data_IF_989453754807
#
_entry.id   IF_989453754807
#
_cell.length_a   1.000
_cell.length_b   1.000
_cell.length_c   1.000
_cell.angle_alpha   90.00
_cell.angle_beta   90.00
_cell.angle_gamma   90.00
#
_symmetry.space_group_name_H-M   'P 1'
#
loop_
_entity.id
_entity.type
_entity.pdbx_description
1 polymer ?
#
# COMPACT_ATOMS: atom_id res chain seq x y z
N UNK A 1 3.90 -40.02 26.22
CA UNK A 1 5.08 -39.53 24.86
C UNK A 1 5.05 -37.79 24.21
N UNK A 2 3.90 -37.86 23.60
CA UNK A 2 3.66 -36.62 22.17
C UNK A 2 3.94 -35.19 22.94
N UNK A 3 3.26 -34.97 24.31
CA UNK A 3 3.20 -33.86 25.01
C UNK A 3 5.06 -33.48 25.78
N UNK A 4 5.68 -34.87 25.79
CA UNK A 4 6.86 -34.55 26.38
C UNK A 4 7.85 -34.10 25.35
N UNK A 5 7.35 -34.38 24.22
CA UNK A 5 8.23 -34.37 22.67
C UNK A 5 7.98 -32.76 22.30
N UNK A 6 6.91 -32.67 22.24
CA UNK A 6 6.20 -31.31 21.77
C UNK A 6 6.96 -30.46 23.07
N UNK A 7 6.98 -30.56 24.09
CA UNK A 7 7.16 -29.23 25.06
C UNK A 7 8.75 -29.41 25.22
N UNK A 8 9.70 -30.44 24.55
CA UNK A 8 10.77 -30.10 24.48
C UNK A 8 11.53 -29.99 23.25
N UNK A 9 10.86 -29.81 21.80
CA UNK A 9 11.22 -29.11 20.75
C UNK A 9 10.84 -27.79 20.65
N UNK A 10 9.58 -27.24 21.83
CA UNK A 10 9.24 -25.94 21.97
C UNK A 10 10.59 -25.13 22.38
N UNK A 11 11.34 -25.75 24.25
CA UNK A 11 11.77 -25.83 24.91
C UNK A 11 13.57 -25.90 24.01
N UNK A 12 13.74 -26.72 22.86
CA UNK A 12 14.81 -26.52 22.25
C UNK A 12 15.49 -25.37 21.55
N UNK A 13 13.89 -24.93 20.85
CA UNK A 13 13.62 -23.68 20.05
C UNK A 13 13.92 -22.43 20.37
N UNK A 14 13.60 -22.13 21.74
CA UNK A 14 13.91 -20.96 22.74
C UNK A 14 14.65 -20.85 23.05
N UNK A 15 15.72 -21.91 23.57
CA UNK A 15 17.12 -22.05 24.21
C UNK A 15 18.28 -21.64 23.03
N UNK A 16 17.81 -21.30 21.87
CA UNK A 16 18.62 -21.48 20.44
C UNK A 16 18.65 -19.92 20.39
N UNK A 17 19.89 -19.19 20.47
CA UNK A 17 20.34 -18.03 20.20
C UNK A 17 19.89 -17.50 18.97
N UNK A 18 20.41 -18.38 17.66
CA UNK A 18 19.74 -17.94 16.55
C UNK A 18 18.36 -17.97 16.27
N UNK A 19 17.67 -18.55 16.77
CA UNK A 19 15.68 -18.49 16.99
C UNK A 19 15.37 -17.15 17.90
N UNK A 20 16.11 -16.95 18.89
CA UNK A 20 15.81 -15.66 19.62
C UNK A 20 16.06 -14.45 18.69
N UNK A 21 17.23 -14.24 18.50
CA UNK A 21 18.27 -13.44 17.38
C UNK A 21 17.38 -13.07 15.93
N UNK A 22 16.75 -14.04 15.19
CA UNK A 22 15.88 -14.35 14.23
C UNK A 22 14.22 -13.38 14.77
N UNK A 23 13.67 -14.25 15.88
CA UNK A 23 12.24 -13.91 16.41
C UNK A 23 12.66 -12.22 16.78
N UNK A 24 13.98 -11.27 17.25
CA UNK A 24 14.14 -10.26 17.56
C UNK A 24 14.41 -9.21 16.49
N UNK A 25 14.90 -9.85 15.18
CA UNK A 25 15.34 -9.26 13.99
C UNK A 25 14.01 -9.40 13.32
N UNK A 26 12.87 -9.90 13.11
CA UNK A 26 11.28 -9.98 12.70
C UNK A 26 10.86 -9.03 13.70
N UNK A 27 10.62 -8.67 15.00
CA UNK A 27 10.17 -7.97 15.72
C UNK A 27 10.20 -6.47 15.46
N UNK A 28 11.79 -6.61 15.04
CA UNK A 28 12.62 -4.97 15.19
C UNK A 28 11.87 -4.33 13.53
N UNK A 29 12.25 -5.81 12.70
CA UNK A 29 11.51 -5.29 11.55
C UNK A 29 9.57 -4.73 11.91
N UNK A 30 9.12 -5.42 11.99
CA UNK A 30 7.36 -5.34 12.13
C UNK A 30 7.69 -4.05 12.38
N UNK A 31 8.05 -3.88 13.79
CA UNK A 31 7.98 -2.11 14.53
C UNK A 31 8.88 -1.33 13.91
N UNK A 32 9.48 -1.08 12.95
CA UNK A 32 9.77 -0.37 11.91
C UNK A 32 8.93 0.01 10.80
N UNK A 33 8.27 -1.03 10.11
CA UNK A 33 7.54 -1.15 9.27
C UNK A 33 6.33 -0.64 9.66
N UNK A 34 5.63 -1.00 11.01
CA UNK A 34 4.43 -0.21 11.44
C UNK A 34 4.83 1.43 11.43
N UNK A 35 5.96 1.95 12.51
CA UNK A 35 6.21 3.43 12.22
C UNK A 35 6.34 3.59 11.02
N UNK A 36 7.06 3.35 9.89
CA UNK A 36 7.16 3.78 8.43
C UNK A 36 5.94 3.59 7.66
N UNK A 37 4.81 2.87 7.96
CA UNK A 37 3.96 2.53 6.89
C UNK A 37 2.48 3.43 7.95
N UNK A 38 2.60 3.58 9.24
CA UNK A 38 2.01 4.72 9.77
C UNK A 38 2.53 6.48 8.99
N UNK A 39 3.66 6.76 9.12
CA UNK A 39 3.85 7.77 8.71
C UNK A 39 3.73 8.17 7.55
N UNK A 40 3.60 7.24 6.57
CA UNK A 40 2.98 7.11 5.03
C UNK A 40 1.63 7.52 5.20
N UNK A 41 1.03 7.02 5.77
CA UNK A 41 -0.57 7.62 6.08
C UNK A 41 -0.72 8.81 6.21
N UNK A 42 -0.18 9.53 7.97
CA UNK A 42 0.18 10.24 8.23
C UNK A 42 0.01 11.77 6.90
N UNK A 43 1.18 11.44 6.07
CA UNK A 43 1.52 12.17 5.56
C UNK A 43 0.23 12.28 3.68
N UNK A 44 -0.13 11.29 3.92
CA UNK A 44 -1.32 11.04 2.94
C UNK A 44 -2.43 12.13 3.19
N UNK A 45 -2.81 12.03 4.67
CA UNK A 45 -3.96 12.46 5.18
C UNK A 45 -3.46 14.16 5.61
N UNK A 46 -2.49 14.38 5.56
CA UNK A 46 -1.95 16.32 5.90
C UNK A 46 -1.84 16.49 4.60
N UNK A 47 -1.72 15.76 3.78
CA UNK A 47 -1.48 16.50 1.96
C UNK A 47 -2.52 16.41 2.04
N UNK A 48 -3.81 15.39 1.83
CA UNK A 48 -5.07 15.56 1.22
C UNK A 48 -5.82 17.46 1.82
N UNK A 49 -5.34 16.95 3.46
CA UNK A 49 -6.36 18.00 4.36
C UNK A 49 -5.51 19.42 3.73
N UNK A 50 -4.50 19.50 3.97
CA UNK A 50 -3.92 20.83 3.69
C UNK A 50 -4.13 20.89 1.79
N UNK A 51 -4.10 20.13 0.93
CA UNK A 51 -4.59 20.65 -0.26
C UNK A 51 -6.06 21.08 -0.29
N UNK A 52 -7.31 20.29 0.34
CA UNK A 52 -8.51 21.38 0.49
C UNK A 52 -8.90 22.23 1.26
N UNK A 53 -7.65 22.08 1.85
CA UNK A 53 -7.70 23.78 2.65
C UNK A 53 -7.45 24.76 2.07
N UNK A 54 -6.17 24.62 1.48
CA UNK A 54 -6.16 25.64 0.29
C UNK A 54 -6.71 25.91 -0.49
N UNK A 55 -7.63 25.36 -1.21
CA UNK A 55 -8.29 25.40 -2.41
C UNK A 55 -9.57 26.20 -1.43
N UNK A 56 -10.18 25.65 -0.30
CA UNK A 56 -10.98 26.17 0.36
C UNK A 56 -10.97 27.26 1.11
N UNK A 57 -9.93 27.84 1.20
CA UNK A 57 -9.29 28.72 1.39
C UNK A 57 -9.08 29.95 0.57
N UNK A 58 -8.94 29.50 -1.16
CA UNK A 58 -9.22 30.28 -2.57
C UNK A 58 -10.86 30.46 -2.17
N UNK A 59 -11.60 29.25 -2.23
CA UNK A 59 -12.51 30.04 -2.52
C UNK A 59 -13.47 30.75 -1.92
N UNK A 60 -12.79 30.83 -0.26
CA UNK A 60 -13.35 31.82 0.68
C UNK A 60 -13.19 33.56 0.32
N UNK A 61 -11.94 33.18 0.24
CA UNK A 61 -11.32 34.92 -0.41
C UNK A 61 -11.99 35.14 -1.22
N UNK A 62 -12.27 34.67 -2.90
CA UNK A 62 -12.64 35.24 -3.64
C UNK A 62 -14.42 35.26 -3.53
N UNK A 63 -14.98 34.77 -2.31
CA UNK A 63 -16.55 34.64 -1.63
C UNK A 63 -16.56 36.12 -1.43
N UNK A 64 -15.33 36.73 -0.56
CA UNK A 64 -15.68 37.62 0.07
C UNK A 64 -15.28 39.12 -0.59
N UNK A 65 -14.27 38.36 -1.53
CA UNK A 65 -13.83 39.78 -2.66
C UNK A 65 -15.51 39.97 -3.55
N UNK A 66 -16.05 39.13 -3.72
CA UNK A 66 -16.96 39.47 -4.51
C UNK A 66 -18.61 40.03 -3.09
N UNK A 67 -18.49 39.86 -2.10
CA UNK A 67 -19.66 40.01 -1.14
C UNK A 67 -18.81 41.85 -0.72
N UNK A 68 -17.75 41.41 -0.15
CA UNK A 68 -17.02 43.58 -1.06
C UNK A 68 -17.16 44.25 -1.75
N UNK A 69 -17.13 43.68 -3.05
CA UNK A 69 -17.96 44.25 -4.28
C UNK A 69 -19.26 44.32 -4.34
N UNK A 70 -20.00 43.85 -3.93
CA UNK A 70 -21.57 44.06 -3.85
C UNK A 70 -22.06 45.08 -2.50
N UNK A 71 -21.01 45.17 -1.49
CA UNK A 71 -21.32 46.15 -0.50
C UNK A 71 -20.74 47.81 -0.96
N UNK A 72 -20.06 47.77 -1.80
CA UNK A 72 -19.48 48.93 -2.40
C UNK A 72 -20.75 49.43 -3.26
N UNK A 73 -20.87 48.45 -4.35
CA UNK A 73 -22.11 48.78 -5.26
C UNK A 73 -23.63 49.58 -4.70
N UNK A 74 -24.01 48.78 -3.53
CA UNK A 74 -24.73 48.99 -2.79
C UNK A 74 -24.52 50.61 -1.89
N UNK A 75 -23.79 50.53 -1.64
CA UNK A 75 -23.36 52.15 -1.07
C UNK A 75 -23.08 53.41 -2.29
N UNK A 76 -23.16 52.63 -3.83
CA UNK A 76 -22.69 53.92 -4.78
C UNK A 76 -24.01 54.01 -6.20
N UNK A 77 -24.89 53.06 -5.42
CA UNK A 77 -26.21 53.10 -6.25
C UNK A 77 -26.03 52.49 -7.47
N UNK A 78 -24.61 51.55 -7.68
CA UNK A 78 -24.38 50.68 -8.90
C UNK A 78 -25.26 49.59 -9.27
N UNK A 79 -25.49 49.20 -10.39
CA UNK A 79 -25.75 47.61 -11.01
C UNK A 79 -24.54 46.80 -10.64
N UNK A 80 -25.01 45.58 -10.69
CA UNK A 80 -24.02 44.31 -10.52
C UNK A 80 -23.46 44.29 -11.66
N UNK A 81 -22.21 44.31 -11.97
CA UNK A 81 -21.62 43.45 -13.31
C UNK A 81 -20.96 42.12 -12.96
N UNK A 82 -20.69 41.13 -13.46
CA UNK A 82 -20.30 39.96 -13.70
C UNK A 82 -19.12 40.29 -14.18
N UNK A 83 -17.89 39.71 -13.44
CA UNK A 83 -16.48 39.83 -14.02
C UNK A 83 -16.41 37.95 -15.08
N UNK A 84 -15.90 38.62 -16.09
CA UNK A 84 -15.45 37.60 -17.14
C UNK A 84 -14.57 36.48 -16.63
N UNK A 85 -14.40 35.69 -16.98
CA UNK A 85 -13.22 34.66 -16.73
C UNK A 85 -11.52 34.77 -16.88
N UNK A 86 -11.90 36.04 -17.80
CA UNK A 86 -10.05 36.50 -18.13
C UNK A 86 -10.05 38.27 -17.65
N UNK A 87 -10.70 38.85 -16.77
CA UNK A 87 -10.51 40.14 -16.40
C UNK A 87 -8.84 40.71 -16.41
N UNK A 88 -8.18 41.47 -17.14
CA UNK A 88 -6.46 41.96 -17.11
C UNK A 88 -6.66 42.66 -16.02
N UNK A 89 -5.88 42.74 -15.14
CA UNK A 89 -5.59 43.18 -13.95
C UNK A 89 -5.09 44.97 -14.20
N UNK A 90 -6.23 45.35 -13.96
CA UNK A 90 -5.83 47.44 -13.65
C UNK A 90 -6.59 47.62 -14.76
N UNK A 91 -7.84 46.95 -15.23
CA UNK A 91 -8.66 47.59 -16.50
C UNK A 91 -10.16 47.61 -15.83
N UNK A 92 -10.83 48.65 -15.56
CA UNK A 92 -12.42 48.72 -14.76
C UNK A 92 -12.41 48.26 -13.49
N UNK A 93 -13.76 48.92 -12.95
CA UNK A 93 -13.75 49.14 -11.73
C UNK A 93 -14.06 47.57 -11.71
N UNK A 94 -13.50 46.89 -10.27
CA UNK A 94 -13.45 45.04 -9.84
C UNK A 94 -15.05 44.68 -9.80
N UNK A 95 -15.01 43.96 -11.06
CA UNK A 95 -16.24 43.27 -11.32
C UNK A 95 -16.35 42.31 -9.53
N UNK A 96 -17.36 41.46 -9.66
CA UNK A 96 -17.40 40.28 -9.07
C UNK A 96 -17.32 38.98 -9.37
N UNK A 97 -16.76 38.21 -8.24
CA UNK A 97 -16.42 37.01 -9.26
C UNK A 97 -17.26 36.19 -9.27
N UNK A 98 -17.41 35.89 -10.59
CA UNK A 98 -18.80 34.96 -10.75
C UNK A 98 -18.58 33.05 -11.01
N UNK A 99 -19.73 32.44 -10.92
CA UNK A 99 -19.25 31.18 -10.54
C UNK A 99 -18.59 30.41 -11.57
N UNK A 100 -18.66 30.70 -12.89
CA UNK A 100 -17.72 30.78 -13.61
C UNK A 100 -15.89 30.41 -13.76
N UNK A 101 -15.77 31.68 -12.97
CA UNK A 101 -14.49 31.75 -12.87
C UNK A 101 -13.65 31.16 -11.45
N UNK A 102 -14.77 30.73 -10.62
CA UNK A 102 -14.32 29.83 -9.07
C UNK A 102 -14.52 28.62 -9.85
N UNK A 103 -15.28 27.99 -10.73
CA UNK A 103 -15.01 26.83 -11.18
C UNK A 103 -13.63 26.45 -11.65
N UNK A 104 -13.16 27.63 -12.28
CA UNK A 104 -12.01 27.66 -13.43
C UNK A 104 -10.74 28.12 -12.71
N UNK A 105 -10.94 28.72 -11.66
CA UNK A 105 -9.45 28.94 -10.81
C UNK A 105 -9.76 27.88 -9.46
N UNK A 106 -10.45 27.72 -9.24
CA UNK A 106 -10.59 26.20 -8.00
C UNK A 106 -10.54 24.89 -8.20
N UNK A 107 -10.20 23.84 -7.40
CA UNK A 107 -10.98 22.57 -7.54
C UNK A 107 -11.07 21.97 -6.03
N UNK A 108 -11.98 20.97 -6.07
CA UNK A 108 -12.28 20.23 -5.30
C UNK A 108 -11.84 18.96 -5.07
N UNK A 109 -11.06 18.66 -4.09
CA UNK A 109 -10.86 17.45 -4.10
C UNK A 109 -11.31 16.24 -3.32
N UNK A 110 -11.34 15.38 -4.33
CA UNK A 110 -11.51 13.56 -3.39
C UNK A 110 -10.69 13.24 -3.29
N UNK A 111 -10.66 13.05 -1.79
CA UNK A 111 -9.66 11.91 -1.15
C UNK A 111 -10.51 10.43 -1.12
N UNK A 112 -9.72 9.45 -1.05
CA UNK A 112 -9.96 8.34 -0.50
C UNK A 112 -9.33 8.26 0.87
N UNK A 113 -10.15 8.12 1.64
CA UNK A 113 -10.07 8.20 2.98
C UNK A 113 -9.33 6.77 4.14
N UNK A 114 -7.82 6.57 4.45
CA UNK A 114 -7.14 5.15 4.60
C UNK A 114 -8.74 4.18 5.77
N UNK A 115 -7.99 2.97 5.06
CA UNK A 115 -8.64 2.46 5.50
C UNK A 115 -7.89 1.97 7.34
N UNK A 116 -8.74 1.35 8.33
CA UNK A 116 -8.67 1.10 9.71
C UNK A 116 -6.86 0.09 9.67
N UNK A 117 -6.53 -0.42 8.57
CA UNK A 117 -5.11 -1.24 8.67
C UNK A 117 -4.46 -0.56 7.40
N UNK A 118 -4.75 0.64 6.75
CA UNK A 118 -4.05 1.01 5.61
C UNK A 118 -2.61 0.74 5.58
N UNK A 119 -2.05 1.23 6.94
CA UNK A 119 -0.43 1.07 7.65
C UNK A 119 -0.02 -0.27 7.26
N UNK A 120 -0.60 -1.13 7.67
CA UNK A 120 0.20 -2.49 7.64
C UNK A 120 0.43 -2.70 5.91
N UNK A 121 -0.40 -2.22 4.90
CA UNK A 121 -0.12 -2.42 3.03
C UNK A 121 0.14 -1.04 2.70
N UNK A 122 0.62 -0.31 2.87
CA UNK A 122 0.78 0.83 2.05
C UNK A 122 0.26 0.80 0.51
N UNK A 123 0.96 -0.44 -0.02
CA UNK A 123 0.76 -0.86 -1.24
C UNK A 123 1.29 0.01 -2.80
N UNK A 124 0.21 0.41 -3.32
CA UNK A 124 0.17 1.51 -4.78
C UNK A 124 -0.05 2.44 -3.97
N UNK A 125 -0.54 3.21 -3.07
CA UNK A 125 -0.62 4.31 -2.85
C UNK A 125 0.49 5.36 -2.48
N UNK A 126 1.73 4.73 -2.40
CA UNK A 126 2.71 5.74 -2.51
C UNK A 126 2.95 6.07 -4.00
N UNK A 127 2.76 5.38 -5.07
CA UNK A 127 2.78 6.04 -6.47
C UNK A 127 1.62 6.98 -7.42
N UNK A 128 0.59 6.06 -6.62
CA UNK A 128 -1.08 6.46 -6.91
C UNK A 128 -1.46 7.35 -5.74
N UNK A 129 -1.91 8.61 -6.49
CA UNK A 129 -2.54 9.33 -5.32
C UNK A 129 -3.74 8.87 -4.82
N UNK A 130 -4.07 8.90 -3.42
CA UNK A 130 -5.27 9.25 -2.58
C UNK A 130 -6.30 9.99 -2.46
N UNK A 131 -5.70 11.38 -3.15
CA UNK A 131 -6.33 12.24 -3.33
C UNK A 131 -6.17 13.28 -4.80
N UNK A 132 -7.49 13.35 -5.20
CA UNK A 132 -7.47 14.14 -6.86
C UNK A 132 -8.36 15.61 -7.05
N UNK A 133 -7.93 16.19 -7.51
CA UNK A 133 -8.66 17.80 -8.01
C UNK A 133 -9.26 17.62 -8.83
N UNK A 134 -10.90 17.59 -8.46
CA UNK A 134 -11.64 17.53 -9.28
C UNK A 134 -12.35 19.06 -9.80
N UNK A 135 -12.27 19.92 -10.89
CA UNK A 135 -12.64 21.19 -10.99
C UNK A 135 -12.91 21.29 -13.08
N UNK A 136 -13.31 22.37 -12.85
CA UNK A 136 -14.16 22.52 -14.62
C UNK A 136 -12.98 22.53 -15.76
N UNK A 137 -12.07 22.54 -15.37
CA UNK A 137 -10.70 22.46 -16.35
C UNK A 137 -10.73 20.88 -16.88
N UNK A 138 -10.21 20.95 -17.24
CA UNK A 138 -9.91 19.24 -18.53
C UNK A 138 -9.02 18.33 -17.37
N UNK A 139 -9.57 17.27 -17.53
CA UNK A 139 -8.91 16.18 -17.08
C UNK A 139 -7.58 15.65 -16.76
N UNK A 140 -6.69 16.25 -18.02
CA UNK A 140 -5.38 15.84 -17.95
C UNK A 140 -4.24 16.73 -16.96
N UNK A 141 -4.98 17.94 -16.49
CA UNK A 141 -4.39 18.46 -15.06
C UNK A 141 -4.48 17.87 -14.02
N UNK A 142 -5.05 17.19 -14.12
CA UNK A 142 -6.04 16.51 -12.68
C UNK A 142 -4.82 15.12 -12.25
N UNK A 143 -4.46 14.56 -13.45
CA UNK A 143 -3.44 13.40 -12.93
C UNK A 143 -2.29 13.72 -13.22
N UNK A 144 -1.30 14.44 -12.93
CA UNK A 144 -0.05 15.03 -12.59
C UNK A 144 -0.06 14.78 -10.98
N UNK A 145 1.29 14.04 -10.74
CA UNK A 145 1.51 13.95 -10.06
C UNK A 145 1.96 15.50 -8.75
N UNK A 146 1.30 15.67 -7.79
CA UNK A 146 1.83 16.99 -7.42
C UNK A 146 2.66 17.09 -5.76
N UNK A 147 2.78 15.85 -5.81
CA UNK A 147 3.36 15.55 -4.86
C UNK A 147 5.13 15.49 -5.06
N UNK A 148 5.91 16.36 -4.17
CA UNK A 148 7.39 16.10 -4.54
C UNK A 148 8.16 14.77 -3.99
N UNK A 149 7.91 13.55 -4.44
CA UNK A 149 8.85 12.52 -3.48
C UNK A 149 10.11 12.30 -4.15
N UNK A 150 10.96 11.04 -3.47
CA UNK A 150 12.41 11.00 -3.78
C UNK A 150 11.90 9.52 -5.01
N UNK A 151 12.33 9.54 -5.89
CA UNK A 151 12.08 9.08 -6.80
C UNK A 151 12.56 7.19 -6.43
N UNK A 152 13.59 7.53 -5.88
CA UNK A 152 14.32 6.28 -5.21
C UNK A 152 13.31 5.52 -4.33
N UNK A 153 13.08 6.42 -3.33
CA UNK A 153 11.92 6.08 -2.40
C UNK A 153 10.60 5.39 -3.27
N UNK A 154 10.26 6.04 -4.72
CA UNK A 154 8.95 5.59 -5.20
C UNK A 154 9.83 4.10 -5.82
N UNK A 155 10.42 3.83 -6.30
CA UNK A 155 10.76 2.55 -7.03
C UNK A 155 11.30 1.77 -6.55
N UNK A 156 11.70 1.67 -4.98
CA UNK A 156 11.95 0.44 -4.30
C UNK A 156 10.76 0.47 -3.44
N UNK A 157 9.33 1.45 -3.20
CA UNK A 157 8.43 1.20 -2.52
C UNK A 157 9.14 1.30 -1.06
N UNK A 158 7.66 1.43 -0.48
CA UNK A 158 7.28 1.88 1.18
C UNK A 158 7.94 0.24 2.01
N UNK A 159 8.61 0.56 3.36
CA UNK A 159 9.11 -0.49 3.93
C UNK A 159 7.63 -0.90 4.89
N UNK A 160 6.97 -1.44 4.80
CA UNK A 160 5.20 -1.49 5.59
C UNK A 160 5.18 -3.09 5.48
N UNK A 161 4.32 -3.53 6.92
CA UNK A 161 3.95 -4.67 7.25
C UNK A 161 3.79 -5.49 6.16
N UNK A 162 3.30 -5.48 4.89
CA UNK A 162 3.65 -6.25 4.03
C UNK A 162 4.43 -6.49 3.47
N UNK A 163 5.27 -5.59 3.32
CA UNK A 163 7.03 -5.79 2.58
C UNK A 163 7.82 -7.20 3.86
N UNK A 164 7.70 -6.75 4.99
CA UNK A 164 7.71 -7.77 5.79
C UNK A 164 7.51 -9.47 6.32
N UNK A 165 5.97 -9.33 6.20
CA UNK A 165 5.79 -10.81 5.46
C UNK A 165 6.00 -11.42 3.90
N UNK A 166 5.74 -10.59 3.28
CA UNK A 166 6.12 -11.19 1.94
C UNK A 166 7.53 -11.37 2.17
N UNK A 167 8.72 -10.99 2.43
CA UNK A 167 10.37 -11.11 2.19
C UNK A 167 10.70 -11.33 3.63
N UNK A 168 10.29 -11.34 4.15
CA UNK A 168 11.47 -12.10 5.88
C UNK A 168 10.66 -13.01 6.64
N UNK A 169 9.21 -13.16 6.83
CA UNK A 169 8.18 -14.09 7.06
C UNK A 169 8.73 -15.42 6.45
N UNK A 170 8.91 -15.49 5.18
CA UNK A 170 9.37 -16.83 4.39
C UNK A 170 10.17 -17.24 5.16
N UNK A 171 11.50 -16.26 4.88
CA UNK A 171 12.66 -17.15 5.45
C UNK A 171 12.73 -16.94 7.42
N UNK A 172 12.06 -16.44 7.94
CA UNK A 172 11.94 -17.04 9.46
C UNK A 172 11.25 -18.63 9.38
N UNK A 173 10.13 -18.61 8.69
CA UNK A 173 9.58 -20.05 8.52
C UNK A 173 10.59 -21.21 8.35
N UNK A 174 11.35 -20.59 7.15
CA UNK A 174 12.39 -21.38 6.70
C UNK A 174 13.33 -22.33 7.42
N UNK A 175 13.89 -20.82 8.53
CA UNK A 175 15.19 -20.83 9.38
C UNK A 175 15.12 -21.99 10.59
N UNK A 176 13.50 -21.89 10.89
CA UNK A 176 12.97 -22.77 12.39
C UNK A 176 12.81 -23.95 11.61
N UNK A 177 12.64 -24.24 10.79
CA UNK A 177 11.53 -25.78 10.01
C UNK A 177 12.99 -26.74 9.20
N UNK A 178 14.14 -26.03 8.84
CA UNK A 178 14.88 -26.32 7.56
C UNK A 178 15.62 -27.86 8.08
N UNK A 179 15.36 -28.25 9.65
CA UNK A 179 16.47 -29.03 10.30
C UNK A 179 15.44 -30.43 11.42
N UNK A 180 14.46 -30.25 10.73
CA UNK A 180 12.59 -30.97 11.64
C UNK A 180 13.38 -32.35 11.55
N UNK A 181 14.05 -33.33 10.77
CA UNK A 181 14.36 -34.42 10.97
C UNK A 181 16.22 -34.57 11.13
N UNK A 182 16.61 -33.76 10.31
CA UNK A 182 18.40 -33.74 9.92
C UNK A 182 19.31 -33.41 11.40
N UNK A 183 18.22 -32.51 12.36
CA UNK A 183 19.13 -32.46 13.39
C UNK A 183 19.49 -33.30 14.38
N UNK A 184 18.83 -34.51 14.61
CA UNK A 184 18.72 -35.48 15.12
C UNK A 184 19.67 -36.65 14.60
N UNK A 185 19.34 -36.62 13.21
CA UNK A 185 20.30 -37.13 12.05
C UNK A 185 21.45 -37.21 12.63
N UNK A 186 21.88 -35.91 12.37
CA UNK A 186 23.44 -35.68 12.50
C UNK A 186 24.07 -35.84 13.28
N UNK A 187 23.50 -35.15 14.85
CA UNK A 187 23.96 -35.62 16.18
C UNK A 187 23.88 -37.24 16.63
N UNK A 188 23.55 -38.22 15.63
CA UNK A 188 23.53 -39.25 16.06
C UNK A 188 22.50 -39.75 17.27
N UNK A 189 21.65 -38.69 17.84
CA UNK A 189 20.77 -39.14 19.02
C UNK A 189 19.26 -39.60 17.95
N UNK A 190 19.02 -39.63 16.82
CA UNK A 190 17.86 -40.21 16.39
C UNK A 190 17.69 -41.59 16.29
N UNK A 191 18.87 -42.97 16.79
CA UNK A 191 19.06 -43.72 17.03
C UNK A 191 18.25 -44.13 17.93
N UNK A 192 18.84 -43.29 19.03
CA UNK A 192 18.68 -43.42 20.61
C UNK A 192 17.54 -43.09 20.77
N UNK A 193 17.01 -42.27 19.97
CA UNK A 193 15.24 -41.89 19.94
C UNK A 193 14.18 -43.16 19.87
N UNK A 194 14.62 -43.62 18.61
CA UNK A 194 13.74 -44.83 18.30
C UNK A 194 14.41 -46.31 18.80
N UNK A 195 15.10 -46.20 19.77
CA UNK A 195 15.31 -47.13 20.46
C UNK A 195 14.13 -47.30 21.98
N UNK A 196 13.44 -46.27 22.25
CA UNK A 196 12.27 -46.47 22.28
C UNK A 196 11.09 -46.63 21.75
N UNK A 197 9.81 -46.87 22.56
CA UNK A 197 8.70 -47.36 21.76
C UNK A 197 7.87 -46.25 21.06
N UNK A 198 8.53 -45.75 20.14
CA UNK A 198 7.68 -44.30 18.69
C UNK A 198 8.00 -44.98 17.77
N UNK A 199 7.53 -44.91 17.28
CA UNK A 199 7.28 -44.40 15.46
C UNK A 199 7.84 -43.42 15.17
N UNK A 200 9.04 -43.58 13.82
CA UNK A 200 9.48 -42.32 13.19
C UNK A 200 8.50 -41.06 12.93
N UNK A 201 7.41 -41.74 11.97
CA UNK A 201 6.23 -40.76 12.19
C UNK A 201 5.49 -40.13 13.16
N UNK A 202 5.50 -40.72 14.17
CA UNK A 202 4.90 -40.11 15.84
C UNK A 202 5.84 -39.42 16.29
N UNK A 203 7.00 -39.31 15.81
CA UNK A 203 8.02 -38.39 16.24
C UNK A 203 8.18 -37.20 15.42
N UNK A 204 7.86 -37.20 14.21
CA UNK A 204 8.20 -36.21 13.00
C UNK A 204 7.09 -35.10 13.43
N UNK A 205 5.43 -36.10 13.00
CA UNK A 205 4.49 -35.25 13.88
C UNK A 205 4.22 -34.35 14.92
N UNK A 206 4.68 -34.94 15.86
CA UNK A 206 4.93 -34.23 17.31
C UNK A 206 6.14 -32.94 17.45
N UNK A 207 7.22 -33.03 16.60
CA UNK A 207 7.72 -31.92 15.96
C UNK A 207 7.28 -30.85 15.10
N UNK A 208 6.39 -31.55 14.48
CA UNK A 208 5.51 -30.26 13.34
C UNK A 208 4.61 -29.60 13.65
N UNK A 209 3.44 -30.42 14.96
CA UNK A 209 3.01 -30.02 15.78
C UNK A 209 3.13 -28.53 16.79
N UNK A 210 4.86 -29.17 17.26
CA UNK A 210 5.38 -27.98 18.25
C UNK A 210 6.03 -26.90 17.39
N UNK A 211 6.34 -27.25 16.22
CA UNK A 211 6.96 -25.82 15.43
C UNK A 211 6.00 -24.90 15.10
N UNK A 212 4.86 -25.77 14.05
CA UNK A 212 3.25 -24.93 13.78
C UNK A 212 3.34 -24.30 14.81
N UNK A 213 3.12 -24.43 15.87
CA UNK A 213 2.23 -24.11 17.33
C UNK A 213 2.87 -22.76 17.83
N UNK A 214 5.02 -22.80 18.05
CA UNK A 214 5.32 -21.76 17.87
C UNK A 214 4.96 -20.62 17.14
N UNK A 215 4.99 -21.24 15.50
CA UNK A 215 5.02 -19.77 14.41
C UNK A 215 3.45 -19.52 14.64
N UNK A 216 2.77 -20.15 14.70
CA UNK A 216 0.77 -19.51 14.94
C UNK A 216 1.23 -18.76 15.84
N UNK A 217 1.73 -18.91 17.55
CA UNK A 217 1.84 -18.03 18.46
C UNK A 217 2.66 -17.08 18.21
N UNK A 218 3.89 -16.73 17.30
CA UNK A 218 4.93 -15.86 16.92
C UNK A 218 3.78 -15.05 16.29
N UNK A 219 3.44 -15.36 15.02
CA UNK A 219 2.33 -14.65 13.69
C UNK A 219 0.89 -13.50 14.94
N UNK A 220 1.05 -14.45 15.46
CA UNK A 220 -0.81 -14.00 15.97
C UNK A 220 -0.14 -12.91 17.46
N UNK A 221 1.22 -13.17 18.07
CA UNK A 221 1.58 -12.62 19.05
C UNK A 221 2.38 -10.88 18.62
N UNK A 222 3.54 -11.57 17.36
CA UNK A 222 3.76 -9.74 16.48
C UNK A 222 2.68 -9.46 15.82
N UNK A 223 1.67 -10.18 15.13
CA UNK A 223 0.66 -9.75 14.66
C UNK A 223 -0.20 -8.23 15.61
N UNK A 224 -0.82 -8.54 16.64
CA UNK A 224 -1.26 -8.10 17.87
C UNK A 224 -0.26 -6.69 18.17
N UNK A 225 1.25 -7.09 18.64
CA UNK A 225 1.74 -5.90 18.51
C UNK A 225 1.91 -5.00 17.30
N UNK A 226 1.92 -5.15 16.18
CA UNK A 226 2.06 -4.73 14.80
C UNK A 226 0.52 -3.71 14.85
N UNK A 227 -0.57 -4.16 15.38
CA UNK A 227 -1.66 -3.03 15.40
C UNK A 227 -1.54 -2.55 16.45
N UNK A 228 -1.44 -2.83 17.92
CA UNK A 228 -1.24 -1.95 18.82
C UNK A 228 0.00 -0.73 18.37
N UNK A 229 0.86 -1.16 17.68
CA UNK A 229 2.01 0.18 17.81
C UNK A 229 1.57 1.13 16.58
N UNK A 230 0.61 0.80 15.54
CA UNK A 230 0.22 1.29 14.48
C UNK A 230 -0.55 2.43 14.82
N UNK A 231 -1.44 2.16 16.56
CA UNK A 231 -2.59 2.87 16.98
C UNK A 231 -4.11 2.76 16.14
N UNK A 232 -4.16 2.18 15.51
CA UNK A 232 -5.77 1.79 14.77
C UNK A 232 -6.69 2.14 15.63
N UNK A 233 -7.65 2.40 14.91
CA UNK A 233 -8.82 3.00 15.67
C UNK A 233 -9.45 1.74 15.98
N UNK A 234 -9.43 1.14 17.30
CA UNK A 234 -9.42 -0.03 18.14
C UNK A 234 -11.15 -0.47 17.99
N UNK A 235 -11.68 1.05 18.16
CA UNK A 235 -12.86 0.75 18.50
C UNK A 235 -13.78 0.68 17.56
N UNK A 236 -12.93 0.49 16.41
CA UNK A 236 -14.07 0.42 15.19
C UNK A 236 -14.00 -0.94 14.91
N UNK A 237 -15.31 -1.37 14.48
CA UNK A 237 -15.27 -2.94 14.44
C UNK A 237 -14.62 -3.61 12.90
N UNK A 238 -14.67 -2.13 12.14
CA UNK A 238 -13.75 -3.10 10.74
C UNK A 238 -12.51 -3.09 10.58
N UNK A 239 -12.36 -2.52 11.90
CA UNK A 239 -10.61 -2.22 12.11
C UNK A 239 -9.71 -4.27 12.52
N UNK A 240 -11.36 -4.63 12.89
CA UNK A 240 -10.88 -6.08 13.65
C UNK A 240 -11.47 -6.76 12.61
N UNK A 241 -12.40 -6.67 11.53
CA UNK A 241 -12.84 -7.48 10.87
C UNK A 241 -11.11 -7.39 9.84
N UNK A 242 -10.78 -6.67 9.45
CA UNK A 242 -9.84 -6.64 8.42
C UNK A 242 -8.46 -7.32 9.37
N UNK A 243 -8.45 -7.18 10.44
CA UNK A 243 -6.87 -7.67 11.29
C UNK A 243 -7.35 -9.52 10.95
N UNK A 244 -8.70 -9.71 11.21
CA UNK A 244 -8.71 -11.16 11.25
C UNK A 244 -8.70 -11.64 9.75
N UNK A 245 -9.10 -11.06 8.86
CA UNK A 245 -8.27 -11.27 7.19
C UNK A 245 -7.11 -11.44 7.04
N UNK A 246 -6.43 -10.04 7.53
CA UNK A 246 -4.69 -10.37 7.55
C UNK A 246 -4.48 -11.87 8.00
N UNK A 247 -4.81 -11.90 9.40
CA UNK A 247 -4.27 -12.97 10.29
C UNK A 247 -4.48 -14.22 9.30
N UNK A 248 -6.03 -14.18 8.54
CA UNK A 248 -6.06 -15.55 7.98
C UNK A 248 -5.39 -15.30 7.30
N UNK A 249 -4.81 -14.82 6.09
CA UNK A 249 -4.35 -14.62 5.15
C UNK A 249 -2.79 -14.93 5.46
N UNK A 250 -2.41 -14.21 6.57
CA UNK A 250 -0.44 -14.67 7.22
C UNK A 250 -0.49 -15.76 7.16
N UNK A 251 -1.52 -16.60 8.49
CA UNK A 251 -1.60 -17.99 8.44
C UNK A 251 -1.60 -18.71 7.33
N UNK A 252 -2.20 -18.70 6.76
CA UNK A 252 -2.76 -19.42 4.37
C UNK A 252 -1.30 -18.96 4.34
N UNK A 253 -0.34 -18.48 3.99
CA UNK A 253 0.33 -17.87 3.69
C UNK A 253 1.83 -18.35 4.22
N UNK A 254 2.00 -18.50 5.54
CA UNK A 254 2.98 -19.08 6.51
C UNK A 254 3.17 -20.82 6.56
N UNK A 255 1.73 -21.17 6.54
CA UNK A 255 1.13 -22.50 6.03
C UNK A 255 1.73 -23.44 4.95
N UNK A 256 1.85 -22.52 3.67
CA UNK A 256 2.48 -23.03 2.20
C UNK A 256 3.95 -22.98 2.85
N UNK A 257 4.62 -22.42 3.47
CA UNK A 257 6.03 -22.12 3.70
C UNK A 257 6.43 -22.98 4.56
N UNK A 258 5.52 -23.17 5.66
CA UNK A 258 5.69 -24.23 6.67
C UNK A 258 5.53 -25.78 6.04
N UNK A 259 4.50 -25.91 5.12
CA UNK A 259 4.49 -27.21 4.42
C UNK A 259 5.78 -27.68 3.69
N UNK A 260 6.22 -26.57 2.72
CA UNK A 260 7.46 -26.59 1.64
C UNK A 260 8.88 -27.30 2.83
N UNK A 261 8.70 -26.44 3.85
CA UNK A 261 9.77 -26.60 4.71
C UNK A 261 9.90 -28.25 5.23
N UNK A 262 8.51 -28.94 5.51
CA UNK A 262 8.21 -30.07 5.92
C UNK A 262 8.21 -30.94 4.83
N UNK A 263 8.33 -30.60 3.75
CA UNK A 263 8.01 -31.90 2.16
C UNK A 263 9.56 -31.59 2.03
N UNK A 264 10.12 -30.77 2.06
CA UNK A 264 11.91 -30.92 2.19
C UNK A 264 12.33 -31.92 2.50
N UNK A 265 12.31 -31.90 4.38
CA UNK A 265 13.15 -32.47 5.01
C UNK A 265 12.39 -33.56 5.14
N UNK A 266 11.24 -34.21 4.75
CA UNK A 266 11.11 -35.90 4.71
C UNK A 266 11.79 -36.28 3.48
N UNK A 267 12.73 -35.69 2.79
CA UNK A 267 13.41 -36.24 1.75
C UNK A 267 14.60 -37.09 2.73
N UNK A 268 14.69 -36.35 4.05
CA UNK A 268 15.81 -37.04 4.94
C UNK A 268 17.12 -36.67 4.39
N UNK A 269 17.79 -35.69 4.03
CA UNK A 269 18.76 -35.07 3.46
C UNK A 269 19.77 -34.42 4.75
N UNK A 270 20.98 -33.82 4.62
CA UNK A 270 21.27 -33.20 5.92
C UNK A 270 20.96 -32.05 5.89
N UNK A 271 20.79 -31.48 6.90
CA UNK A 271 20.50 -29.81 7.29
C UNK A 271 21.03 -29.18 6.38
N UNK A 272 22.48 -29.18 5.84
CA UNK A 272 22.85 -28.03 5.22
C UNK A 272 22.05 -28.15 3.61
N UNK A 273 21.54 -29.30 2.97
CA UNK A 273 21.39 -29.76 1.73
C UNK A 273 19.17 -29.01 1.90
N UNK A 274 18.85 -28.99 3.13
CA UNK A 274 17.64 -28.61 3.05
C UNK A 274 17.85 -27.08 3.41
N UNK A 275 18.78 -26.30 3.94
CA UNK A 275 18.35 -24.78 4.17
C UNK A 275 18.95 -24.44 2.44
N UNK A 276 19.65 -25.37 2.29
CA UNK A 276 20.09 -24.77 0.22
C UNK A 276 19.23 -24.49 -0.73
N UNK A 277 18.41 -25.82 -0.31
CA UNK A 277 16.77 -26.26 -1.04
C UNK A 277 15.95 -25.15 -0.96
N UNK A 278 15.16 -25.03 0.33
CA UNK A 278 14.25 -24.21 0.87
C UNK A 278 14.98 -22.38 0.41
N UNK A 279 16.18 -22.24 0.80
CA UNK A 279 16.85 -20.76 0.49
C UNK A 279 16.43 -20.81 -1.15
N UNK A 280 17.22 -21.36 -2.13
CA UNK A 280 16.29 -21.55 -3.37
C UNK A 280 14.84 -21.24 -3.81
N UNK A 281 14.58 -22.54 -3.30
CA UNK A 281 12.57 -22.13 -3.42
C UNK A 281 12.48 -20.64 -3.15
N UNK A 282 13.08 -20.06 -2.02
CA UNK A 282 12.11 -19.15 -1.78
C UNK A 282 12.90 -17.88 -2.87
N UNK A 283 14.06 -18.08 -3.12
CA UNK A 283 14.53 -16.94 -4.00
C UNK A 283 13.69 -17.20 -5.55
N UNK A 284 13.82 -18.64 -5.69
CA UNK A 284 12.93 -18.39 -7.15
C UNK A 284 11.77 -17.76 -7.10
N UNK A 285 10.60 -18.09 -5.80
CA UNK A 285 9.14 -17.99 -6.13
C UNK A 285 8.96 -16.28 -5.00
N UNK A 286 10.03 -15.70 -4.67
CA UNK A 286 9.99 -14.13 -4.42
C UNK A 286 10.43 -13.45 -4.95
N UNK A 287 11.53 -13.64 -5.68
CA UNK A 287 12.31 -12.85 -6.24
C UNK A 287 12.68 -13.10 -7.96
N UNK A 288 13.02 -14.26 -8.56
CA UNK A 288 12.94 -14.64 -9.61
C UNK A 288 12.06 -14.42 -10.23
N UNK A 289 11.12 -15.42 -9.45
CA UNK A 289 9.60 -15.58 -10.77
C UNK A 289 8.90 -13.74 -10.66
N UNK A 290 8.89 -13.12 -9.82
CA UNK A 290 8.06 -12.17 -10.09
C UNK A 290 8.89 -10.85 -10.77
N UNK A 291 10.22 -10.96 -10.37
CA UNK A 291 11.14 -10.43 -11.94
C UNK A 291 10.78 -10.88 -13.42
N UNK A 292 10.98 -12.46 -13.50
CA UNK A 292 10.54 -12.47 -14.89
C UNK A 292 9.46 -12.61 -15.38
N UNK A 293 8.09 -12.21 -14.09
CA UNK A 293 7.28 -11.60 -14.85
C UNK A 293 6.57 -10.51 -15.08
N UNK A 294 7.22 -9.88 -14.24
CA UNK A 294 7.56 -7.97 -14.66
C UNK A 294 8.05 -8.04 -15.91
N UNK A 295 9.79 -8.54 -16.61
CA UNK A 295 10.27 -8.28 -17.50
C UNK A 295 8.77 -9.14 -18.57
N UNK A 296 8.59 -9.97 -18.26
CA UNK A 296 7.59 -10.45 -19.74
C UNK A 296 6.68 -9.53 -19.93
N UNK A 297 6.36 -8.89 -18.76
CA UNK A 297 4.96 -8.13 -18.87
C UNK A 297 5.13 -7.06 -19.79
N UNK A 298 6.64 -6.01 -19.20
CA UNK A 298 7.07 -5.16 -19.87
C UNK A 298 8.05 -5.35 -21.37
N UNK A 299 8.25 -6.55 -22.07
CA UNK A 299 8.17 -6.97 -23.05
C UNK A 299 7.16 -6.87 -24.34
N UNK A 300 6.09 -8.20 -23.93
CA UNK A 300 4.83 -8.29 -24.54
C UNK A 300 4.08 -7.01 -24.64
N UNK A 301 3.59 -6.25 -23.49
CA UNK A 301 2.60 -4.56 -23.23
C UNK A 301 3.89 -4.17 -23.17
N UNK A 302 5.02 -3.04 -23.88
CA UNK A 302 5.79 -2.19 -23.56
C UNK A 302 5.28 -1.05 -23.27
N UNK A 303 5.45 0.09 -22.24
CA UNK A 303 4.80 1.21 -22.09
C UNK A 303 4.94 2.45 -23.16
N UNK A 304 4.29 2.52 -23.09
CA UNK A 304 4.48 4.06 -24.28
C UNK A 304 5.26 5.09 -23.10
N UNK A 305 6.02 5.74 -24.23
CA UNK A 305 6.98 6.69 -23.44
C UNK A 305 6.21 7.89 -23.02
N UNK A 306 6.62 8.43 -22.31
CA UNK A 306 6.07 9.47 -21.42
C UNK A 306 6.20 10.70 -22.80
N UNK A 307 6.98 11.21 -23.55
CA UNK A 307 6.61 11.79 -24.77
C UNK A 307 5.47 11.50 -25.79
N UNK A 308 5.46 10.31 -25.91
CA UNK A 308 4.21 9.48 -26.52
C UNK A 308 2.71 9.69 -26.13
N UNK A 309 2.98 9.71 -24.42
CA UNK A 309 1.78 9.64 -23.90
C UNK A 309 1.30 11.02 -24.00
N UNK A 310 2.10 12.05 -23.70
CA UNK A 310 2.28 13.31 -24.14
C UNK A 310 1.51 14.06 -25.20
N UNK A 311 1.83 13.36 -26.37
CA UNK A 311 1.57 13.82 -27.52
C UNK A 311 0.22 12.98 -27.78
N UNK A 312 -0.05 11.97 -27.45
CA UNK A 312 -1.25 11.45 -27.26
C UNK A 312 -2.37 11.90 -26.83
N UNK A 313 -2.24 11.89 -25.32
CA UNK A 313 -3.10 13.20 -24.39
C UNK A 313 -3.84 14.67 -25.64
N UNK A 314 -2.19 15.48 -25.81
CA UNK A 314 -2.70 16.61 -26.18
C UNK A 314 -3.54 16.52 -27.76
N UNK A 315 -3.17 15.42 -28.79
CA UNK A 315 -4.01 14.98 -30.01
C UNK A 315 -5.72 14.37 -29.31
N UNK A 316 -5.67 13.95 -28.63
CA UNK A 316 -7.36 13.41 -27.85
C UNK A 316 -7.96 15.12 -27.11
N UNK A 317 -6.82 15.52 -26.99
CA UNK A 317 -7.41 17.18 -26.28
C UNK A 317 -8.05 17.99 -27.76
N UNK A 318 -7.30 18.06 -28.45
CA UNK A 318 -7.31 18.49 -29.79
C UNK A 318 -8.85 17.90 -30.63
N UNK A 319 -8.48 16.58 -30.83
CA UNK A 319 -10.22 16.12 -31.14
C UNK A 319 -11.39 16.82 -30.17
N UNK A 320 -11.37 16.74 -29.01
CA UNK A 320 -12.35 17.16 -28.24
C UNK A 320 -12.82 18.31 -28.42
N UNK A 321 -11.85 19.26 -28.42
CA UNK A 321 -11.96 20.79 -28.70
C UNK A 321 -12.73 20.81 -29.75
N UNK A 322 -11.99 20.13 -30.93
CA UNK A 322 -12.90 20.91 -32.45
C UNK A 322 -14.27 19.95 -32.25
N UNK A 323 -14.57 19.11 -31.29
CA UNK A 323 -15.70 18.42 -30.82
C UNK A 323 -16.58 19.06 -30.72
N UNK A 324 -16.48 19.94 -29.46
CA UNK A 324 -16.66 20.97 -28.68
C UNK A 324 -17.64 22.21 -29.42
N UNK A 325 -16.43 22.78 -30.17
CA UNK A 325 -16.89 23.58 -31.29
C UNK A 325 -17.31 23.21 -32.03
N UNK A 326 -17.74 22.27 -32.46
CA UNK A 326 -18.80 22.00 -33.81
C UNK A 326 -20.22 21.99 -33.32
N UNK A 327 -20.16 21.21 -32.20
CA UNK A 327 -21.34 21.29 -31.34
C UNK A 327 -21.93 22.66 -30.85
N UNK A 328 -20.79 23.27 -30.45
CA UNK A 328 -21.01 24.77 -29.87
C UNK A 328 -21.05 25.63 -31.31
N UNK A 329 -21.17 25.47 -32.22
CA UNK A 329 -21.62 26.14 -33.35
C UNK A 329 -23.27 26.09 -34.09
N UNK A 330 -23.24 24.54 -33.99
CA UNK A 330 -24.71 23.89 -34.39
C UNK A 330 -25.98 24.19 -33.21
N UNK A 331 -25.49 24.41 -31.57
CA UNK A 331 -26.21 24.81 -31.12
C UNK A 331 -26.61 26.65 -31.06
N UNK A 332 -25.85 27.13 -31.32
CA UNK A 332 -25.92 28.34 -31.73
C UNK A 332 -26.88 28.64 -32.84
N UNK A 333 -26.55 27.79 -34.01
CA UNK A 333 -27.55 27.95 -35.13
C UNK A 333 -28.86 27.59 -35.07
N UNK A 334 -29.09 26.58 -33.81
CA UNK A 334 -30.76 26.65 -33.19
C UNK A 334 -30.69 27.35 -32.29
N UNK A 335 -30.09 28.35 -31.63
CA UNK A 335 -30.21 29.05 -30.75
C UNK A 335 -29.52 30.52 -30.75
N UNK A 336 -30.09 31.36 -31.76
CA UNK A 336 -29.52 32.23 -32.37
C UNK A 336 -29.71 33.69 -31.40
N UNK A 337 -30.47 33.27 -30.56
CA UNK A 337 -30.39 34.61 -29.17
C UNK A 337 -29.89 34.34 -28.00
N UNK A 338 -29.02 32.97 -27.89
CA UNK A 338 -27.60 32.85 -27.33
C UNK A 338 -26.49 32.94 -27.80
N UNK A 339 -26.12 33.67 -28.95
CA UNK A 339 -24.82 34.32 -29.69
C UNK A 339 -24.65 35.24 -28.49
N UNK A 340 -23.38 34.81 -28.24
CA UNK A 340 -22.50 36.44 -27.45
C UNK A 340 -22.29 37.27 -27.76
#
# INVERSE_FOLDING_TARGET
MKRIIISHEVRQLFRSGAFRALLLLVAGAIAFAAFSGQRSIDRQVEGAMAATAFEDAQRAKMRADTEAYEARLAAQGGEYEFAGARHAPGAGPPQGTNAGVVGAQTAKYLTLPPTGLASFAVGQSDIQLNYVPVSMNPTHTTTNNLELENPLNLMTGSFDIAFVLIFLLPIFILAISYDLLSSEKERGTLAMILAHPISLKELLASKIIARAGVLVASILGLGLVALFAVGANLDSADTWARFGLWITATLLYSLFWFAMAVMVNVYGRNSAANGIALAGTWLALVVVLPTLVSLLATTIYPAPSRMELTVAARDAQTAAEKTYMARLDEYYYDHLEFIP
#
